data_IF_226007727881
#
_entry.id   IF_226007727881
#
_cell.length_a   1.000
_cell.length_b   1.000
_cell.length_c   1.000
_cell.angle_alpha   90.00
_cell.angle_beta   90.00
_cell.angle_gamma   90.00
#
_symmetry.space_group_name_H-M   'P 1'
#
loop_
_entity.id
_entity.type
_entity.pdbx_description
1 polymer ?
#
# COMPACT_ATOMS: atom_id res chain seq x y z
N UNK A 1 -15.18 -51.26 -25.06
CA UNK A 1 -15.52 -49.86 -24.64
C UNK A 1 -14.48 -49.19 -23.85
N UNK A 2 -14.52 -50.04 -22.58
CA UNK A 2 -13.35 -49.22 -21.27
C UNK A 2 -12.42 -48.88 -21.41
N UNK A 3 -11.21 -49.82 -22.21
CA UNK A 3 -10.33 -50.01 -22.84
C UNK A 3 -9.87 -48.32 -23.80
N UNK A 4 -10.82 -48.03 -24.40
CA UNK A 4 -11.05 -46.59 -25.31
C UNK A 4 -11.30 -45.41 -24.30
N UNK A 5 -12.00 -45.75 -23.47
CA UNK A 5 -12.17 -44.48 -22.15
C UNK A 5 -10.99 -44.52 -21.65
N UNK A 6 -10.31 -45.31 -20.94
CA UNK A 6 -9.55 -44.97 -20.42
C UNK A 6 -7.96 -44.44 -21.24
N UNK A 7 -8.04 -45.33 -22.46
CA UNK A 7 -6.99 -44.36 -23.14
C UNK A 7 -7.53 -42.89 -22.95
N UNK A 8 -8.47 -42.48 -23.98
CA UNK A 8 -9.23 -41.24 -23.96
C UNK A 8 -8.71 -40.08 -22.34
N UNK A 9 -9.55 -41.39 -21.12
CA UNK A 9 -8.98 -40.38 -20.01
C UNK A 9 -7.53 -39.33 -20.15
N UNK A 10 -6.74 -40.48 -19.93
CA UNK A 10 -4.86 -40.59 -20.10
C UNK A 10 -4.75 -39.32 -20.70
N UNK A 11 -5.49 -39.71 -22.10
CA UNK A 11 -4.86 -38.08 -22.92
C UNK A 11 -5.48 -37.12 -22.55
N UNK A 12 -7.04 -36.65 -22.22
CA UNK A 12 -7.23 -35.54 -20.86
C UNK A 12 -5.90 -35.11 -20.05
N UNK A 13 -5.83 -35.85 -19.56
CA UNK A 13 -4.86 -35.96 -17.89
C UNK A 13 -3.59 -35.08 -18.50
N UNK A 14 -3.26 -35.80 -19.51
CA UNK A 14 -1.56 -35.38 -20.31
C UNK A 14 -1.84 -33.94 -20.92
N UNK A 15 -2.68 -33.71 -21.84
CA UNK A 15 -3.27 -32.32 -22.01
C UNK A 15 -3.44 -30.92 -21.04
N UNK A 16 -4.38 -31.68 -19.85
CA UNK A 16 -4.24 -30.84 -18.61
C UNK A 16 -3.21 -30.49 -17.66
N UNK A 17 -2.22 -31.42 -18.00
CA UNK A 17 -0.61 -31.27 -17.74
C UNK A 17 -0.33 -30.12 -18.19
N UNK A 18 0.07 -30.62 -19.84
CA UNK A 18 0.73 -29.66 -20.79
C UNK A 18 0.41 -28.28 -20.71
N UNK A 19 -1.07 -27.82 -20.17
CA UNK A 19 -2.13 -27.08 -20.33
C UNK A 19 -1.25 -25.97 -19.41
N UNK A 20 -1.17 -26.31 -18.52
CA UNK A 20 -0.80 -26.13 -17.05
C UNK A 20 0.49 -25.66 -16.91
N UNK A 21 1.83 -26.52 -17.52
CA UNK A 21 3.26 -26.31 -17.77
C UNK A 21 2.95 -25.54 -19.13
N UNK A 22 2.50 -25.14 -20.14
CA UNK A 22 2.44 -23.88 -20.94
C UNK A 22 1.59 -22.60 -19.88
N UNK A 23 0.93 -22.22 -19.50
CA UNK A 23 0.23 -21.18 -18.48
C UNK A 23 1.84 -20.57 -17.35
N UNK A 24 2.22 -21.90 -16.99
CA UNK A 24 3.44 -21.73 -15.92
C UNK A 24 4.83 -21.04 -16.31
N UNK A 25 5.00 -21.36 -17.78
CA UNK A 25 6.22 -20.93 -18.73
C UNK A 25 5.34 -19.64 -19.05
N UNK A 26 4.26 -19.06 -19.34
CA UNK A 26 4.08 -18.42 -19.63
C UNK A 26 4.34 -16.79 -18.74
N UNK A 27 3.98 -17.42 -17.51
CA UNK A 27 3.80 -16.55 -15.97
C UNK A 27 5.14 -15.96 -15.69
N UNK A 28 5.79 -17.20 -16.22
CA UNK A 28 7.29 -17.20 -15.55
C UNK A 28 8.04 -15.98 -16.26
N UNK A 29 8.02 -15.91 -17.69
CA UNK A 29 8.60 -15.46 -18.59
C UNK A 29 8.24 -13.95 -18.79
N UNK A 30 6.37 -13.63 -18.14
CA UNK A 30 5.69 -12.69 -18.15
C UNK A 30 6.11 -11.50 -16.78
N UNK A 31 6.90 -12.36 -15.69
CA UNK A 31 7.26 -12.19 -14.47
C UNK A 31 8.67 -11.51 -14.42
N UNK A 32 9.52 -12.34 -15.48
CA UNK A 32 11.10 -11.74 -15.98
C UNK A 32 11.01 -10.30 -16.52
N UNK A 33 10.12 -10.27 -17.47
CA UNK A 33 10.30 -9.07 -18.35
C UNK A 33 9.81 -7.88 -17.23
N UNK A 34 8.55 -8.15 -16.47
CA UNK A 34 8.58 -6.83 -15.51
C UNK A 34 9.38 -6.77 -14.38
N UNK A 35 10.31 -7.44 -14.34
CA UNK A 35 11.67 -7.15 -13.52
C UNK A 35 12.95 -6.63 -14.49
N UNK A 36 13.03 -6.73 -15.58
CA UNK A 36 13.73 -6.36 -17.01
C UNK A 36 13.60 -5.23 -16.70
N UNK A 37 12.31 -4.57 -17.27
CA UNK A 37 11.42 -3.11 -17.43
C UNK A 37 11.86 -1.93 -16.00
N UNK A 38 11.48 -3.09 -14.83
CA UNK A 38 11.98 -2.19 -13.97
C UNK A 38 13.51 -2.29 -13.17
N UNK A 39 14.08 -2.98 -13.48
CA UNK A 39 15.34 -2.54 -13.58
C UNK A 39 16.19 -1.77 -14.89
N UNK A 40 15.67 -1.57 -15.64
CA UNK A 40 16.11 -0.67 -16.75
C UNK A 40 15.43 0.80 -16.54
N UNK A 41 14.01 1.11 -16.14
CA UNK A 41 13.95 1.91 -15.33
C UNK A 41 14.44 2.80 -14.38
N UNK A 42 15.36 1.52 -13.63
CA UNK A 42 16.24 2.92 -12.65
C UNK A 42 17.79 3.26 -12.69
N UNK A 43 17.53 2.85 -14.00
CA UNK A 43 18.89 3.13 -14.88
C UNK A 43 19.22 4.38 -15.59
N UNK A 44 18.33 5.47 -15.47
CA UNK A 44 18.06 6.02 -16.30
C UNK A 44 17.86 7.89 -15.80
N UNK A 45 18.32 8.28 -14.75
CA UNK A 45 18.17 9.95 -14.61
C UNK A 45 19.59 9.96 -13.16
N UNK A 46 20.27 10.06 -14.30
CA UNK A 46 21.51 11.50 -13.44
C UNK A 46 22.12 12.34 -14.45
N UNK A 47 21.49 13.68 -13.70
CA UNK A 47 21.96 15.00 -14.47
C UNK A 47 22.31 15.51 -15.89
N UNK A 48 22.47 16.57 -16.68
CA UNK A 48 21.88 17.66 -16.20
C UNK A 48 21.61 18.77 -17.80
N UNK A 49 20.89 19.78 -17.13
CA UNK A 49 20.51 20.69 -17.98
C UNK A 49 20.87 22.53 -17.88
N UNK A 50 21.31 22.94 -18.41
CA UNK A 50 22.07 24.55 -17.83
C UNK A 50 20.88 25.42 -18.61
N UNK A 51 21.17 26.98 -17.89
CA UNK A 51 20.19 27.84 -18.13
C UNK A 51 20.71 28.94 -19.51
N UNK A 52 20.46 29.21 -20.49
CA UNK A 52 20.60 30.83 -19.74
C UNK A 52 19.26 32.24 -19.92
N UNK A 53 19.69 33.22 -20.25
CA UNK A 53 18.55 34.57 -19.32
C UNK A 53 18.23 35.19 -20.30
N UNK A 54 17.57 36.49 -19.85
CA UNK A 54 17.59 37.78 -20.76
C UNK A 54 15.69 38.08 -20.60
N UNK A 55 15.03 39.08 -20.80
CA UNK A 55 15.84 40.71 -20.29
C UNK A 55 14.44 41.43 -19.80
N UNK A 56 14.91 42.48 -18.86
CA UNK A 56 13.94 44.03 -18.49
C UNK A 56 14.37 45.10 -18.58
N UNK A 57 13.60 46.35 -18.88
CA UNK A 57 12.66 46.22 -17.36
C UNK A 57 11.39 47.50 -17.37
N UNK A 58 10.69 47.56 -16.72
CA UNK A 58 10.17 49.21 -15.69
C UNK A 58 9.84 50.66 -16.62
N UNK A 59 9.01 51.11 -15.63
CA UNK A 59 8.60 51.00 -14.57
C UNK A 59 7.10 52.36 -14.71
N UNK A 60 6.57 52.33 -13.68
CA UNK A 60 6.00 53.54 -13.00
C UNK A 60 5.06 53.82 -11.81
N UNK A 61 5.34 54.58 -10.95
CA UNK A 61 5.10 54.51 -9.52
C UNK A 61 3.75 55.19 -9.39
N UNK A 62 2.72 55.16 -8.56
CA UNK A 62 2.95 55.03 -6.88
C UNK A 62 2.25 54.36 -6.26
N UNK A 63 1.01 54.61 -4.91
CA UNK A 63 1.26 55.26 -3.68
C UNK A 63 1.00 54.67 -2.20
N UNK A 64 1.63 54.46 -1.61
CA UNK A 64 0.94 54.32 0.29
C UNK A 64 1.57 55.48 1.24
N UNK A 65 0.56 55.69 2.01
CA UNK A 65 0.13 55.13 3.57
C UNK A 65 -1.10 54.57 4.00
N UNK A 66 -1.66 55.01 4.97
CA UNK A 66 -1.10 54.36 6.55
C UNK A 66 -1.28 53.26 7.55
N UNK A 67 -0.95 53.04 8.16
CA UNK A 67 -0.29 52.01 9.65
C UNK A 67 -1.86 51.31 10.06
N UNK A 68 -1.88 49.99 10.65
CA UNK A 68 -1.05 49.15 10.68
C UNK A 68 -1.77 48.64 12.28
N UNK A 69 -1.80 47.82 13.36
CA UNK A 69 -0.95 46.04 12.70
C UNK A 69 -1.54 45.37 13.35
N UNK A 70 -1.92 44.16 12.57
CA UNK A 70 -1.78 42.85 12.96
C UNK A 70 -1.17 41.79 12.26
N UNK A 71 -0.72 40.47 13.64
CA UNK A 71 0.46 39.76 13.26
C UNK A 71 0.32 38.35 12.16
N UNK A 72 1.12 38.01 11.41
CA UNK A 72 0.79 37.07 10.67
C UNK A 72 2.61 36.14 10.57
N UNK A 73 2.86 35.25 11.90
CA UNK A 73 4.30 34.69 11.58
C UNK A 73 4.51 33.76 10.38
N UNK A 74 5.64 34.66 9.73
CA UNK A 74 5.98 33.89 8.13
C UNK A 74 7.56 32.42 8.74
N UNK A 75 7.09 31.67 8.42
CA UNK A 75 7.79 30.49 8.75
C UNK A 75 9.26 31.20 7.59
N UNK A 76 9.95 31.87 7.64
CA UNK A 76 11.42 32.30 6.94
C UNK A 76 12.06 30.76 6.83
N UNK A 77 12.86 30.45 6.14
CA UNK A 77 13.51 29.35 5.96
C UNK A 77 15.27 29.79 6.49
N UNK A 78 16.22 28.42 6.50
CA UNK A 78 17.49 28.89 6.97
C UNK A 78 18.08 29.67 7.34
N UNK A 79 18.43 28.66 8.70
CA UNK A 79 19.30 28.86 9.44
C UNK A 79 20.41 27.47 9.93
N UNK A 80 21.22 27.44 9.09
CA UNK A 80 22.31 26.61 8.79
C UNK A 80 23.39 26.63 10.04
N UNK A 81 23.42 26.30 11.25
CA UNK A 81 24.38 26.17 12.44
C UNK A 81 25.64 25.16 12.05
N UNK A 82 26.19 24.93 11.23
CA UNK A 82 27.05 24.01 10.72
C UNK A 82 28.54 24.88 11.67
N UNK A 83 28.26 24.78 13.14
CA UNK A 83 29.74 25.82 13.98
C UNK A 83 30.57 23.92 13.58
N UNK A 84 30.91 23.66 12.74
CA UNK A 84 32.63 23.08 12.66
C UNK A 84 33.18 23.07 11.24
N UNK A 85 34.33 24.32 11.09
CA UNK A 85 34.93 24.93 10.43
C UNK A 85 36.32 23.95 10.28
N UNK A 86 36.20 22.23 10.13
CA UNK A 86 37.36 21.68 10.08
C UNK A 86 38.23 21.34 8.64
N UNK A 87 39.18 22.06 8.40
CA UNK A 87 40.26 21.57 7.20
C UNK A 87 39.55 20.67 6.03
N UNK A 88 39.86 21.25 4.87
CA UNK A 88 39.54 20.43 3.34
C UNK A 88 39.99 19.33 3.11
N UNK A 89 38.79 18.96 2.16
CA UNK A 89 39.13 17.66 1.21
C UNK A 89 38.61 16.31 2.01
N UNK A 90 37.80 16.29 3.08
CA UNK A 90 37.53 14.66 3.12
C UNK A 90 36.10 14.58 3.07
N UNK A 91 35.90 14.01 2.21
CA UNK A 91 34.44 13.23 1.89
C UNK A 91 33.80 12.01 2.65
N UNK A 92 33.30 12.43 4.00
CA UNK A 92 33.21 11.88 5.32
C UNK A 92 31.55 10.75 4.44
N UNK A 93 32.15 9.48 3.69
CA UNK A 93 31.16 8.60 3.96
C UNK A 93 30.92 7.92 5.05
N UNK A 94 30.71 9.12 6.23
CA UNK A 94 30.48 8.43 7.35
C UNK A 94 28.56 7.54 7.33
N UNK A 95 28.94 6.33 6.87
CA UNK A 95 27.68 5.60 7.18
C UNK A 95 26.67 5.50 8.44
N UNK A 96 26.34 6.77 8.36
CA UNK A 96 24.78 7.27 9.85
C UNK A 96 23.98 5.84 10.00
N UNK A 97 23.98 4.97 10.72
CA UNK A 97 23.35 4.12 10.97
C UNK A 97 22.38 4.61 11.32
N UNK A 98 20.95 4.10 10.85
CA UNK A 98 19.91 4.42 11.21
C UNK A 98 19.26 3.75 12.04
N UNK A 99 18.88 4.58 12.91
CA UNK A 99 18.89 4.03 13.94
C UNK A 99 17.01 3.61 13.99
N UNK A 100 17.46 1.91 14.75
CA UNK A 100 16.34 0.77 15.08
C UNK A 100 15.19 1.25 14.85
N UNK A 101 13.68 0.53 14.63
CA UNK A 101 12.39 1.00 15.64
C UNK A 101 12.53 0.81 17.50
N UNK A 102 13.73 -0.02 17.61
CA UNK A 102 13.55 -0.76 18.84
C UNK A 102 14.18 0.45 19.46
N UNK A 103 15.80 1.16 19.37
CA UNK A 103 16.05 2.52 19.51
C UNK A 103 15.32 3.62 19.93
N UNK A 104 14.31 3.25 18.68
CA UNK A 104 13.46 5.10 18.36
C UNK A 104 12.50 4.63 19.76
N UNK A 105 11.99 3.09 19.62
CA UNK A 105 11.02 2.87 20.84
C UNK A 105 11.13 3.14 22.26
N UNK A 106 12.60 2.49 22.58
CA UNK A 106 13.54 3.14 24.06
C UNK A 106 13.90 4.90 24.20
N UNK A 107 13.73 5.29 23.03
CA UNK A 107 13.90 6.61 22.79
C UNK A 107 12.31 7.92 23.02
N UNK A 108 11.53 7.27 22.81
CA UNK A 108 10.14 7.54 23.44
C UNK A 108 9.92 8.15 24.84
N UNK A 109 9.26 9.41 25.07
CA UNK A 109 8.60 9.30 25.89
C UNK A 109 7.73 8.53 26.67
N UNK A 110 7.78 8.61 28.34
CA UNK A 110 6.84 7.32 28.62
C UNK A 110 5.05 7.54 28.32
N UNK A 111 4.85 8.51 27.51
CA UNK A 111 3.11 8.58 27.28
C UNK A 111 3.20 8.08 26.03
N UNK A 112 4.23 8.91 24.68
CA UNK A 112 4.13 8.09 23.83
C UNK A 112 4.36 6.78 23.30
N UNK A 113 5.27 6.38 24.41
CA UNK A 113 5.64 4.49 24.09
C UNK A 113 4.38 3.92 24.63
N UNK A 114 3.31 4.25 25.76
CA UNK A 114 2.01 3.78 25.86
C UNK A 114 0.96 3.68 25.07
N UNK A 115 1.11 4.32 24.06
CA UNK A 115 0.40 5.35 22.89
C UNK A 115 0.76 3.79 22.10
N UNK A 116 1.84 3.79 21.83
CA UNK A 116 2.57 2.83 20.75
C UNK A 116 2.49 0.92 21.45
N UNK A 117 2.49 0.66 22.87
CA UNK A 117 1.73 -0.45 23.28
C UNK A 117 0.56 -0.59 23.40
N UNK A 118 -0.42 0.10 23.32
CA UNK A 118 -2.10 0.03 23.12
C UNK A 118 -2.45 -0.08 22.00
N UNK A 119 -1.48 0.52 20.96
CA UNK A 119 -2.16 0.06 19.39
C UNK A 119 -0.99 -1.13 19.05
N UNK A 120 -0.48 -1.25 19.77
CA UNK A 120 0.44 -3.01 19.19
C UNK A 120 -0.60 -3.81 20.08
N UNK A 121 -1.15 -3.67 21.13
CA UNK A 121 -2.05 -4.72 22.03
C UNK A 121 -3.66 -4.66 21.18
N UNK A 122 -4.21 -3.32 20.59
CA UNK A 122 -5.09 -3.56 20.23
C UNK A 122 -5.26 -4.35 18.56
N UNK A 123 -4.09 -3.91 17.82
CA UNK A 123 -3.80 -4.93 16.88
C UNK A 123 -3.50 -6.12 16.79
N UNK A 124 -2.79 -6.20 18.20
CA UNK A 124 -2.75 -7.92 17.82
C UNK A 124 -3.99 -8.44 18.02
N UNK A 125 -4.88 -8.18 18.61
CA UNK A 125 -6.01 -8.61 19.76
C UNK A 125 -7.24 -8.99 18.06
N UNK A 126 -7.24 -8.20 16.94
CA UNK A 126 -7.71 -8.70 16.23
C UNK A 126 -7.81 -9.85 15.16
N UNK A 127 -9.11 -10.71 14.52
CA UNK A 127 -8.64 -11.95 13.93
C UNK A 127 -7.87 -12.27 13.20
N UNK A 128 -7.30 -13.13 12.74
CA UNK A 128 -6.50 -13.38 11.95
C UNK A 128 -5.26 -12.45 11.80
N UNK A 129 -5.46 -11.66 12.87
CA UNK A 129 -4.04 -10.31 12.50
C UNK A 129 -2.77 -11.02 13.12
N UNK A 130 -1.55 -10.51 12.02
CA UNK A 130 -0.25 -10.91 11.87
C UNK A 130 0.68 -9.87 12.32
N UNK A 131 1.81 -10.47 13.29
CA UNK A 131 2.71 -9.16 13.59
C UNK A 131 3.94 -8.97 12.23
N UNK A 132 3.96 -8.33 11.47
CA UNK A 132 5.55 -8.14 10.95
C UNK A 132 6.43 -7.14 11.56
N UNK A 133 7.64 -7.74 12.09
CA UNK A 133 8.63 -6.67 12.49
C UNK A 133 9.43 -6.10 11.30
N UNK A 134 10.13 -5.07 11.40
CA UNK A 134 11.04 -4.47 10.67
C UNK A 134 11.90 -3.27 11.32
N UNK A 135 13.29 -3.69 10.74
CA UNK A 135 14.07 -2.63 11.29
C UNK A 135 13.65 -1.30 11.76
N UNK A 136 13.14 -0.43 10.60
CA UNK A 136 12.12 0.49 10.20
C UNK A 136 10.71 0.82 10.75
N UNK A 137 10.11 0.06 11.07
CA UNK A 137 8.62 -0.28 11.63
C UNK A 137 8.08 -1.82 11.93
N UNK A 138 6.59 -1.62 12.23
CA UNK A 138 6.25 -2.80 12.97
C UNK A 138 4.87 -2.84 12.36
N UNK A 139 4.15 -3.55 11.41
CA UNK A 139 3.31 -4.08 10.88
C UNK A 139 2.16 -4.97 11.01
N UNK A 140 0.68 -4.67 11.14
CA UNK A 140 -0.45 -5.94 11.16
C UNK A 140 -0.89 -6.04 10.50
N UNK A 141 -1.31 -7.20 9.56
CA UNK A 141 -2.29 -8.30 8.85
C UNK A 141 -3.52 -9.42 9.08
N UNK A 142 -4.22 -8.89 8.54
CA UNK A 142 -5.08 -9.56 8.01
C UNK A 142 -5.11 -10.20 6.84
N UNK A 143 -4.74 -11.58 6.90
CA UNK A 143 -4.61 -12.40 5.07
C UNK A 143 -3.50 -10.98 4.43
N UNK A 144 -4.01 -10.66 3.41
CA UNK A 144 -3.28 -9.74 2.58
C UNK A 144 -3.17 -8.42 3.26
N UNK A 145 -4.04 -7.38 4.06
CA UNK A 145 -4.17 -6.44 4.41
C UNK A 145 -3.70 -6.02 5.53
N UNK A 146 -2.87 -4.77 4.90
CA UNK A 146 -2.67 -4.09 6.28
C UNK A 146 -3.56 -3.41 7.20
N UNK A 147 -3.58 -3.67 8.07
CA UNK A 147 -5.10 -3.21 9.56
C UNK A 147 -3.63 -1.54 10.13
N UNK A 148 -2.88 -1.90 10.20
CA UNK A 148 -2.12 -0.92 10.62
C UNK A 148 -0.34 -0.89 10.68
N UNK A 149 0.06 0.20 10.19
CA UNK A 149 1.76 -0.02 10.60
C UNK A 149 2.25 1.27 11.47
N UNK A 150 2.68 0.96 12.53
CA UNK A 150 3.55 1.83 13.42
C UNK A 150 4.90 1.82 13.08
N UNK A 151 5.31 3.60 12.84
CA UNK A 151 6.73 3.94 12.88
C UNK A 151 7.04 4.76 14.17
N UNK A 152 8.32 5.45 14.33
CA UNK A 152 8.59 6.37 15.26
C UNK A 152 9.24 7.32 14.68
N UNK A 153 8.99 8.41 14.32
CA UNK A 153 9.11 9.45 13.36
C UNK A 153 9.36 10.62 14.76
N UNK A 154 10.84 11.64 14.59
CA UNK A 154 11.26 12.69 15.51
C UNK A 154 10.77 12.74 17.04
N UNK A 155 10.87 11.20 17.84
CA UNK A 155 10.30 11.10 18.92
C UNK A 155 8.96 10.77 19.14
N UNK A 156 7.94 10.82 18.10
CA UNK A 156 6.26 11.29 18.28
C UNK A 156 6.10 9.17 17.27
N UNK A 157 5.10 8.86 17.73
CA UNK A 157 4.62 7.76 16.97
C UNK A 157 3.33 7.90 15.77
N UNK A 158 3.91 7.09 15.21
CA UNK A 158 3.13 7.34 13.52
C UNK A 158 2.39 6.31 13.30
N UNK A 159 1.36 6.32 12.54
CA UNK A 159 0.71 5.08 12.35
C UNK A 159 0.49 5.41 10.92
N UNK A 160 0.53 4.41 10.01
CA UNK A 160 0.09 4.27 8.47
C UNK A 160 -1.16 3.19 8.46
N UNK A 161 -1.91 3.65 7.75
CA UNK A 161 -3.38 3.10 7.13
C UNK A 161 -3.61 2.64 5.74
N UNK A 162 -4.09 1.79 5.40
CA UNK A 162 -4.90 1.93 4.16
C UNK A 162 -6.75 1.90 3.98
N UNK A 163 -7.27 2.57 4.66
CA UNK A 163 -8.68 2.82 4.32
C UNK A 163 -9.06 2.09 3.12
N UNK A 164 -10.06 1.66 3.15
CA UNK A 164 -10.81 1.02 1.73
C UNK A 164 -11.94 1.68 1.55
N UNK A 165 -11.53 2.13 0.32
CA UNK A 165 -12.96 2.66 -0.40
C UNK A 165 -13.14 1.70 -1.01
N UNK A 166 -14.83 1.52 -1.42
CA UNK A 166 -15.55 0.62 -1.97
C UNK A 166 -15.53 0.97 -3.36
N UNK A 167 -15.87 1.81 -3.65
CA UNK A 167 -16.15 2.50 -4.97
C UNK A 167 -14.82 2.82 -6.09
N UNK A 168 -14.21 3.02 -5.46
CA UNK A 168 -12.82 2.96 -5.70
C UNK A 168 -11.83 1.98 -6.18
N UNK A 169 -12.11 0.98 -5.54
CA UNK A 169 -11.97 -0.38 -5.65
C UNK A 169 -12.44 -1.20 -6.55
N UNK A 170 -13.86 -0.86 -6.61
CA UNK A 170 -14.55 -1.52 -7.68
C UNK A 170 -14.24 -0.59 -9.17
N UNK A 171 -14.01 0.42 -9.14
CA UNK A 171 -13.75 1.17 -10.46
C UNK A 171 -12.06 0.30 -11.03
N UNK A 172 -11.27 0.13 -10.14
CA UNK A 172 -9.79 -0.50 -10.26
C UNK A 172 -10.34 -1.57 -11.00
N UNK A 173 -10.97 -2.65 -10.51
CA UNK A 173 -11.34 -3.81 -10.49
C UNK A 173 -11.98 -4.08 -12.49
N UNK A 174 -12.80 -3.09 -12.37
CA UNK A 174 -13.47 -3.18 -13.49
C UNK A 174 -12.61 -2.42 -14.71
N UNK A 175 -12.19 -1.27 -14.29
CA UNK A 175 -11.32 -0.66 -15.64
C UNK A 175 -9.96 -1.27 -15.54
N UNK A 176 -9.44 -2.83 -14.93
CA UNK A 176 -8.32 -3.25 -14.80
C UNK A 176 -7.38 -2.91 -14.70
N UNK A 177 -7.53 -1.03 -13.84
CA UNK A 177 -6.14 -0.46 -13.52
C UNK A 177 -5.12 -1.29 -12.58
N UNK A 178 -3.85 -0.59 -12.48
CA UNK A 178 -3.13 -1.55 -11.41
C UNK A 178 -2.63 0.23 -10.30
N UNK A 179 -3.00 0.82 -9.68
CA UNK A 179 -3.36 1.56 -8.76
C UNK A 179 -2.81 1.60 -7.46
N UNK A 180 -1.59 1.81 -7.00
CA UNK A 180 -1.08 1.72 -5.69
C UNK A 180 -1.46 2.76 -4.68
N UNK A 181 -2.34 2.65 -3.82
CA UNK A 181 -3.09 3.50 -2.56
C UNK A 181 -1.85 3.23 -2.01
N UNK A 182 -1.67 5.12 -1.89
CA UNK A 182 -0.65 5.32 -0.80
C UNK A 182 -1.32 5.41 0.55
N UNK A 183 -0.80 5.61 1.71
CA UNK A 183 -1.22 4.84 3.00
C UNK A 183 -1.69 6.33 3.74
N UNK A 184 -2.82 6.52 3.82
CA UNK A 184 -3.05 7.96 5.59
C UNK A 184 -2.43 7.69 6.32
N UNK A 185 -1.36 8.73 6.77
CA UNK A 185 -0.91 8.81 7.58
C UNK A 185 -1.31 9.66 9.01
N UNK A 186 -1.37 9.18 10.26
CA UNK A 186 -1.40 10.09 11.39
C UNK A 186 -0.77 9.73 12.66
N UNK A 187 -0.04 10.63 13.17
CA UNK A 187 0.50 11.30 14.63
C UNK A 187 -0.25 10.87 15.60
N UNK A 188 0.40 10.36 16.38
CA UNK A 188 -0.58 10.04 17.72
C UNK A 188 0.20 10.98 18.68
N UNK A 189 -0.31 11.83 19.08
CA UNK A 189 -0.21 13.08 20.06
C UNK A 189 -0.78 12.99 21.74
N UNK A 190 -1.97 12.36 21.64
CA UNK A 190 -2.75 12.25 22.80
C UNK A 190 -3.66 11.26 22.77
N UNK A 191 -4.98 11.19 23.81
CA UNK A 191 -6.15 9.97 23.70
C UNK A 191 -7.14 10.10 22.48
N UNK A 192 -7.41 11.52 21.86
CA UNK A 192 -8.19 11.48 20.60
C UNK A 192 -7.62 11.14 19.50
N UNK A 193 -6.41 11.06 19.26
CA UNK A 193 -5.81 10.10 18.31
C UNK A 193 -5.19 9.25 18.09
N UNK A 194 -4.90 8.84 19.34
CA UNK A 194 -5.45 7.66 20.12
C UNK A 194 -6.56 6.56 19.71
N UNK A 195 -7.46 7.18 19.79
CA UNK A 195 -9.27 6.49 19.66
C UNK A 195 -8.83 6.43 18.28
N UNK A 196 -8.69 7.77 17.70
CA UNK A 196 -9.25 7.62 16.10
C UNK A 196 -8.27 6.27 15.40
N UNK A 197 -6.93 5.88 15.65
CA UNK A 197 -5.84 5.07 15.19
C UNK A 197 -6.62 3.49 15.59
N UNK A 198 -7.48 3.14 16.61
CA UNK A 198 -8.41 2.63 17.10
C UNK A 198 -9.21 2.46 16.17
N UNK A 199 -10.23 3.32 15.90
CA UNK A 199 -11.20 3.42 14.68
C UNK A 199 -10.89 3.39 13.42
N UNK A 200 -9.69 3.36 13.31
CA UNK A 200 -9.23 3.22 11.88
C UNK A 200 -9.15 2.17 11.77
N UNK A 201 -8.27 1.15 12.55
CA UNK A 201 -8.01 -0.18 12.44
C UNK A 201 -9.44 -0.99 12.18
N UNK A 202 -10.77 -0.86 12.84
CA UNK A 202 -11.81 -1.42 13.42
C UNK A 202 -12.76 -1.13 11.69
N UNK A 203 -12.68 0.12 11.03
CA UNK A 203 -13.28 0.50 9.85
C UNK A 203 -12.21 -0.88 8.60
N UNK A 204 -10.63 -0.96 8.98
CA UNK A 204 -10.47 -1.55 7.86
C UNK A 204 -10.60 -3.28 8.14
N UNK A 205 -10.78 -4.02 9.58
CA UNK A 205 -11.79 -4.89 9.69
C UNK A 205 -13.02 -5.09 9.17
N UNK A 206 -13.87 -4.26 9.78
CA UNK A 206 -15.22 -4.72 9.61
C UNK A 206 -15.43 -4.67 7.85
N UNK A 207 -14.30 -3.81 6.91
CA UNK A 207 -14.31 -3.88 5.61
C UNK A 207 -13.95 -5.45 5.18
N UNK A 208 -13.19 -5.90 5.70
CA UNK A 208 -12.69 -7.17 5.31
C UNK A 208 -13.89 -8.10 5.98
N UNK A 209 -14.35 -7.86 7.01
CA UNK A 209 -15.83 -8.77 6.83
C UNK A 209 -16.46 -8.38 5.37
N UNK A 210 -16.65 -7.10 5.82
CA UNK A 210 -18.16 -6.83 4.06
C UNK A 210 -17.33 -7.93 3.31
N UNK A 211 -15.95 -7.76 2.96
CA UNK A 211 -15.43 -8.48 1.61
C UNK A 211 -15.66 -9.67 1.87
N UNK A 212 -15.23 -10.63 3.18
CA UNK A 212 -15.70 -11.87 3.45
C UNK A 212 -16.78 -12.31 3.05
N UNK A 213 -18.28 -11.43 3.37
CA UNK A 213 -19.67 -11.71 3.04
C UNK A 213 -19.65 -11.78 1.89
N UNK A 214 -19.35 -10.57 1.35
CA UNK A 214 -19.78 -10.28 -0.08
C UNK A 214 -18.53 -11.28 -1.21
N UNK A 215 -17.98 -11.95 -1.03
CA UNK A 215 -17.22 -13.28 -1.71
C UNK A 215 -17.78 -13.99 -1.19
N UNK A 216 -18.63 -14.34 -0.24
CA UNK A 216 -19.56 -15.51 0.09
C UNK A 216 -20.93 -15.87 -0.39
N UNK A 217 -21.44 -14.73 -0.62
CA UNK A 217 -22.85 -14.39 -1.30
C UNK A 217 -22.18 -14.41 -2.78
N UNK A 218 -21.28 -14.00 -3.48
CA UNK A 218 -21.46 -14.21 -4.83
C UNK A 218 -20.73 -15.60 -5.29
N UNK A 219 -20.24 -16.25 -4.49
CA UNK A 219 -20.18 -17.77 -4.42
C UNK A 219 -21.64 -18.25 -4.10
N UNK A 220 -22.44 -18.39 -3.82
CA UNK A 220 -23.98 -19.07 -3.39
C UNK A 220 -24.27 -18.39 -5.08
N UNK A 221 -24.43 -17.35 -5.08
CA UNK A 221 -25.16 -17.10 -6.01
C UNK A 221 -24.73 -17.50 -7.67
N UNK A 222 -23.46 -17.71 -7.95
CA UNK A 222 -22.48 -17.96 -8.92
C UNK A 222 -23.25 -19.92 -8.54
N UNK A 223 -23.00 -20.11 -7.45
CA UNK A 223 -23.54 -22.19 -7.30
C UNK A 223 -25.02 -21.78 -7.90
N UNK A 224 -25.67 -21.10 -7.14
CA UNK A 224 -27.32 -21.22 -8.12
C UNK A 224 -27.49 -20.85 -9.06
N UNK A 225 -26.90 -19.95 -10.12
CA UNK A 225 -27.49 -19.90 -11.15
C UNK A 225 -26.28 -20.98 -12.28
N UNK A 226 -25.61 -21.28 -11.66
CA UNK A 226 -24.97 -22.63 -12.71
C UNK A 226 -25.91 -23.74 -12.52
N UNK A 227 -26.63 -23.97 -11.18
CA UNK A 227 -27.88 -25.00 -10.89
C UNK A 227 -28.70 -25.20 -11.68
N UNK A 228 -29.01 -23.52 -12.54
CA UNK A 228 -30.59 -23.43 -13.67
C UNK A 228 -29.92 -23.72 -14.32
N UNK A 229 -28.77 -23.23 -15.24
CA UNK A 229 -28.39 -23.21 -16.62
C UNK A 229 -28.03 -24.69 -17.18
N UNK A 230 -27.81 -25.43 -15.87
CA UNK A 230 -27.83 -27.35 -15.86
C UNK A 230 -28.60 -28.09 -15.53
N UNK A 231 -30.05 -27.27 -15.18
CA UNK A 231 -31.52 -27.39 -15.65
C UNK A 231 -32.15 -27.27 -16.99
N UNK A 232 -32.00 -26.16 -17.58
CA UNK A 232 -32.29 -25.45 -18.98
C UNK A 232 -32.01 -26.28 -19.57
N UNK A 233 -30.34 -26.46 -19.77
CA UNK A 233 -29.91 -27.80 -20.95
C UNK A 233 -30.18 -28.64 -20.88
N UNK A 234 -30.81 -29.24 -19.64
CA UNK A 234 -31.01 -30.69 -19.53
C UNK A 234 -32.58 -31.08 -19.73
N UNK A 235 -33.16 -29.85 -19.86
CA UNK A 235 -35.05 -29.88 -20.12
C UNK A 235 -34.47 -29.54 -22.01
N UNK A 236 -33.68 -28.50 -22.30
CA UNK A 236 -33.63 -28.23 -24.06
C UNK A 236 -33.34 -29.73 -24.48
N UNK A 237 -32.20 -30.39 -24.08
CA UNK A 237 -31.91 -31.18 -25.03
C UNK A 237 -32.87 -32.95 -24.68
N UNK A 238 -33.72 -32.81 -24.28
CA UNK A 238 -35.07 -33.61 -23.63
C UNK A 238 -35.95 -33.27 -24.94
N UNK A 239 -35.66 -32.20 -25.01
CA UNK A 239 -37.10 -31.54 -26.00
C UNK A 239 -36.69 -31.40 -27.44
N UNK A 240 -35.04 -31.92 -28.31
CA UNK A 240 -34.40 -32.18 -29.05
C UNK A 240 -34.74 -33.43 -29.64
N UNK A 241 -34.38 -34.71 -28.90
CA UNK A 241 -34.73 -35.73 -28.78
C UNK A 241 -35.72 -36.60 -28.84
N UNK A 242 -37.23 -35.51 -29.17
CA UNK A 242 -38.65 -36.28 -29.49
C UNK A 242 -39.21 -35.33 -30.65
#
# INVERSE_FOLDING_TARGET
>A
MTTVIVVFMAFAVLICLFSVLVLTRELIEDITEKRKQKAEAASTTEQPSEQPNLATPEPVVMAIPQEEPQEEPQEEAQELSAEEIAAAGEVRFASKTTPTLEEKYLALDAKSRAYYDEIVKYAAAQEDSKRFKNTRYEEYKTGKTRLVRLLVKRGVVVCEFILPNADFKNYVNENKVNVKVAGTTMKILDDTTLQAAKDSIDIVVKALEEEREYKRQLVLERRRQRRRAQKEEKEQSKKGEN
#
